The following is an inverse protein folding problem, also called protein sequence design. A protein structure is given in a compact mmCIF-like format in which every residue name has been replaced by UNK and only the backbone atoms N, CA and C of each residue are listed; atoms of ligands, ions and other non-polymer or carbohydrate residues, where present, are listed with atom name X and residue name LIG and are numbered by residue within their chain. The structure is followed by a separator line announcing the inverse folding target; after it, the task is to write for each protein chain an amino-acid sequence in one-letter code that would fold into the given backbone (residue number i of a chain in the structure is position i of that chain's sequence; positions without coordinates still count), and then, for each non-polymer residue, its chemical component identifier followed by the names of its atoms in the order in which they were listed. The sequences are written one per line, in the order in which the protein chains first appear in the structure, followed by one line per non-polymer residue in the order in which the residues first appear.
data_IF_774988607065
#
_entry.id   IF_774988607065
#
_cell.length_a   1.000
_cell.length_b   1.000
_cell.length_c   1.000
_cell.angle_alpha   90.00
_cell.angle_beta   90.00
_cell.angle_gamma   90.00
#
_symmetry.space_group_name_H-M   'P 1'
#
loop_
_entity.id
_entity.type
_entity.pdbx_description
1 polymer ?
#
# COMPACT_ATOMS: atom_id res chain seq x y z
N UNK A 1 -3.88 21.01 8.09
CA UNK A 1 -3.66 20.13 6.68
C UNK A 1 -1.70 20.52 6.84
N UNK A 2 -1.17 20.58 7.21
CA UNK A 2 0.59 21.03 6.43
C UNK A 2 0.79 19.84 8.37
N UNK A 3 0.58 18.68 8.40
CA UNK A 3 0.91 17.65 8.98
C UNK A 3 1.51 16.21 8.18
N UNK A 4 0.44 16.45 7.00
CA UNK A 4 0.53 15.54 5.66
C UNK A 4 1.68 15.85 5.01
N UNK A 5 2.05 16.86 5.16
CA UNK A 5 3.41 17.07 4.01
C UNK A 5 4.38 16.64 5.44
N UNK A 6 4.42 16.44 5.99
CA UNK A 6 5.73 15.42 7.29
C UNK A 6 5.92 14.54 6.79
N UNK A 7 4.32 13.79 6.55
CA UNK A 7 4.73 11.98 5.53
C UNK A 7 5.83 11.54 4.94
N UNK A 8 6.68 10.88 5.23
CA UNK A 8 7.82 10.18 4.54
C UNK A 8 7.01 9.39 3.36
N UNK A 9 7.30 9.33 2.32
CA UNK A 9 6.81 8.60 0.79
C UNK A 9 7.80 7.81 0.36
N UNK A 10 7.35 6.45 -0.03
CA UNK A 10 8.61 5.26 -0.68
C UNK A 10 7.85 5.10 -1.94
N UNK A 11 8.43 6.12 -3.54
CA UNK A 11 8.13 5.79 -4.61
C UNK A 11 8.29 4.09 -4.82
N UNK A 12 6.71 3.61 -5.18
CA UNK A 12 6.97 2.25 -5.66
C UNK A 12 6.39 2.26 -6.92
N UNK A 13 6.38 0.76 -7.52
CA UNK A 13 5.94 0.05 -8.79
C UNK A 13 5.37 -1.17 -8.66
N UNK A 14 4.66 -1.98 -9.10
CA UNK A 14 4.10 -2.79 -9.43
C UNK A 14 3.92 -3.30 -11.30
N UNK A 15 4.31 -4.00 -11.89
CA UNK A 15 4.56 -4.58 -13.14
C UNK A 15 3.79 -5.68 -13.35
N UNK A 16 2.93 -5.93 -14.43
CA UNK A 16 2.12 -7.56 -14.78
C UNK A 16 3.16 -7.82 -15.88
N UNK A 17 3.64 -8.84 -16.15
CA UNK A 17 4.65 -9.32 -17.09
C UNK A 17 5.15 -10.79 -17.32
N UNK A 18 5.51 -10.97 -18.53
CA UNK A 18 6.14 -12.86 -18.48
C UNK A 18 7.44 -12.83 -18.88
N UNK A 19 8.26 -11.83 -18.12
CA UNK A 19 9.75 -11.93 -18.66
C UNK A 19 10.11 -12.70 -17.04
N UNK A 20 10.54 -13.71 -17.33
CA UNK A 20 11.39 -14.79 -16.40
C UNK A 20 12.52 -14.49 -15.83
N UNK A 21 13.34 -13.12 -16.46
CA UNK A 21 14.82 -12.81 -15.77
C UNK A 21 14.36 -12.27 -13.89
N UNK A 22 13.21 -11.86 -13.82
CA UNK A 22 12.91 -11.15 -11.98
C UNK A 22 12.47 -12.38 -11.41
N UNK A 23 12.76 -13.41 -11.76
CA UNK A 23 12.62 -14.41 -10.81
C UNK A 23 13.78 -15.43 -10.83
N UNK A 24 13.95 -16.45 -9.78
CA UNK A 24 15.30 -17.46 -9.62
C UNK A 24 15.32 -17.62 -11.14
N UNK A 25 16.91 -17.76 -11.37
CA UNK A 25 17.46 -18.52 -12.90
C UNK A 25 17.02 -19.94 -12.91
N UNK A 26 16.49 -20.39 -11.90
CA UNK A 26 16.22 -21.84 -11.77
C UNK A 26 14.91 -22.13 -11.96
N UNK A 27 14.10 -22.72 -12.93
CA UNK A 27 12.76 -23.01 -12.57
C UNK A 27 12.30 -23.54 -10.98
N UNK A 28 12.92 -24.75 -10.89
CA UNK A 28 12.49 -24.97 -9.92
C UNK A 28 12.71 -24.57 -8.49
N UNK A 29 13.42 -23.28 -8.62
CA UNK A 29 13.75 -22.59 -7.57
C UNK A 29 12.45 -21.65 -7.13
N UNK A 30 11.52 -21.96 -8.33
CA UNK A 30 10.23 -20.85 -8.39
C UNK A 30 9.23 -21.23 -7.17
N UNK A 31 9.13 -20.17 -6.35
CA UNK A 31 7.98 -19.84 -5.57
C UNK A 31 6.95 -19.41 -5.58
N UNK A 32 5.77 -19.29 -5.22
CA UNK A 32 4.40 -18.38 -5.22
C UNK A 32 4.68 -17.00 -5.13
N UNK A 33 5.69 -16.84 -3.96
CA UNK A 33 6.48 -15.76 -4.00
C UNK A 33 7.97 -15.56 -3.92
N UNK A 34 8.49 -14.98 -4.64
CA UNK A 34 9.94 -14.35 -4.93
C UNK A 34 10.77 -13.06 -4.76
N UNK A 35 11.84 -13.26 -3.42
CA UNK A 35 11.98 -12.10 -2.75
C UNK A 35 13.41 -12.25 -3.42
N UNK A 36 13.43 -10.85 -3.77
CA UNK A 36 15.36 -10.69 -4.32
C UNK A 36 15.45 -9.29 -3.60
N UNK A 37 16.93 -8.99 -2.98
CA UNK A 37 17.27 -7.55 -2.58
C UNK A 37 18.60 -7.81 -3.82
N UNK A 38 18.48 -6.52 -4.22
CA UNK A 38 20.21 -6.27 -4.93
C UNK A 38 21.23 -5.53 -3.75
N UNK A 39 22.36 -6.04 -4.90
CA UNK A 39 23.48 -6.59 -4.48
C UNK A 39 24.10 -4.59 -4.17
N UNK A 40 23.62 -3.90 -4.47
CA UNK A 40 24.09 -2.29 -4.10
C UNK A 40 23.29 -1.67 -2.59
N UNK A 41 21.88 -1.71 -3.18
CA UNK A 41 21.60 -0.38 -2.57
C UNK A 41 20.70 -1.05 -1.29
N UNK A 42 20.36 -2.48 -1.38
CA UNK A 42 19.84 -3.27 0.10
C UNK A 42 18.24 -3.50 -0.84
N UNK A 43 17.92 -2.70 -2.06
CA UNK A 43 16.48 -2.60 -2.33
C UNK A 43 15.83 -3.96 -2.46
N UNK A 44 14.34 -4.31 -2.15
CA UNK A 44 14.37 -5.26 -2.16
C UNK A 44 12.88 -5.33 -3.12
N UNK A 45 12.97 -6.37 -3.79
CA UNK A 45 12.27 -6.61 -5.38
C UNK A 45 11.15 -7.76 -5.04
N UNK A 46 9.81 -8.12 -5.13
CA UNK A 46 8.95 -9.13 -4.92
C UNK A 46 8.56 -9.62 -5.99
N UNK A 47 8.15 -10.81 -6.52
CA UNK A 47 7.88 -11.06 -7.82
C UNK A 47 7.25 -12.11 -7.46
N UNK A 48 5.54 -12.17 -7.72
CA UNK A 48 4.44 -13.08 -7.31
C UNK A 48 4.23 -13.75 -8.36
N UNK A 49 4.35 -15.09 -8.30
CA UNK A 49 3.89 -15.94 -10.01
C UNK A 49 2.53 -16.50 -9.60
N UNK A 50 1.99 -15.50 -10.54
CA UNK A 50 0.07 -15.48 -10.37
C UNK A 50 -0.74 -16.90 -11.21
N UNK A 51 0.26 -17.77 -11.44
CA UNK A 51 0.02 -18.77 -12.01
C UNK A 51 -0.14 -20.10 -11.19
N UNK A 52 0.56 -20.02 -10.12
CA UNK A 52 0.74 -20.25 -8.42
C UNK A 52 -0.07 -20.06 -7.58
N UNK A 53 -0.15 -18.35 -7.77
CA UNK A 53 -0.88 -17.91 -6.73
C UNK A 53 -2.75 -17.97 -7.19
N UNK A 54 -3.14 -18.29 -8.08
CA UNK A 54 -4.01 -18.22 -8.85
C UNK A 54 -4.55 -19.70 -9.08
N UNK A 55 -4.60 -20.73 -8.34
CA UNK A 55 -4.42 -22.13 -8.65
C UNK A 55 -6.10 -22.44 -9.65
N UNK A 56 -6.88 -21.14 -9.76
CA UNK A 56 -8.10 -21.80 -10.94
C UNK A 56 -8.29 -20.87 -11.97
N UNK A 57 -6.80 -20.08 -12.14
CA UNK A 57 -6.83 -19.36 -13.14
C UNK A 57 -5.82 -20.00 -14.34
N UNK A 58 -6.80 -20.08 -15.42
CA UNK A 58 -6.29 -20.66 -16.88
C UNK A 58 -5.56 -19.49 -17.60
N UNK A 59 -4.09 -19.12 -17.32
CA UNK A 59 -3.02 -17.84 -18.09
C UNK A 59 -2.52 -18.66 -19.16
N UNK A 60 -2.82 -18.10 -20.45
CA UNK A 60 -2.29 -18.55 -21.15
C UNK A 60 -0.36 -18.96 -21.51
N UNK A 61 0.44 -18.22 -19.96
CA UNK A 61 1.85 -18.02 -20.16
C UNK A 61 1.95 -17.95 -18.18
N UNK A 62 3.35 -18.43 -18.53
CA UNK A 62 3.59 -17.80 -16.64
C UNK A 62 3.68 -16.29 -17.12
N UNK A 63 2.73 -15.78 -15.79
CA UNK A 63 2.05 -14.46 -15.68
C UNK A 63 3.01 -14.27 -14.38
N UNK A 64 3.77 -13.01 -13.67
CA UNK A 64 4.29 -12.50 -12.78
C UNK A 64 3.78 -10.97 -12.35
N UNK A 65 3.55 -10.63 -11.35
CA UNK A 65 3.42 -9.51 -10.79
C UNK A 65 4.52 -9.33 -9.97
N UNK A 66 5.72 -8.24 -10.35
CA UNK A 66 6.81 -7.88 -9.86
C UNK A 66 6.91 -6.70 -9.28
N UNK A 67 7.21 -6.28 -7.77
CA UNK A 67 7.36 -5.31 -7.61
C UNK A 67 8.02 -4.52 -7.17
N UNK A 68 8.46 -3.26 -7.37
CA UNK A 68 9.81 -2.76 -7.51
C UNK A 68 11.07 -3.58 -8.31
N UNK A 69 11.10 -3.52 -9.06
CA UNK A 69 11.72 -4.51 -10.36
C UNK A 69 13.20 -3.81 -10.28
N UNK A 70 14.32 -4.33 -9.88
CA UNK A 70 15.01 -4.21 -9.96
C UNK A 70 15.83 -4.26 -11.86
N UNK A 71 15.11 -4.53 -12.50
CA UNK A 71 15.58 -3.91 -13.66
C UNK A 71 13.62 -4.20 -15.17
N UNK A 72 13.82 -3.31 -15.60
CA UNK A 72 12.40 -3.48 -16.57
C UNK A 72 13.04 -4.43 -17.33
N UNK A 73 11.20 -4.95 -17.25
CA UNK A 73 10.85 -6.27 -18.01
C UNK A 73 11.10 -5.74 -19.37
N UNK A 74 11.16 -6.76 -19.95
CA UNK A 74 11.09 -6.60 -22.04
C UNK A 74 10.01 -6.12 -22.49
N UNK A 75 9.76 -4.68 -22.97
CA UNK A 75 8.77 -4.20 -23.83
C UNK A 75 7.58 -4.95 -23.84
N UNK A 76 7.69 -6.32 -24.85
CA UNK A 76 7.34 -7.03 -25.48
C UNK A 76 6.59 -8.24 -24.33
N UNK A 77 7.03 -8.02 -23.35
CA UNK A 77 6.81 -9.05 -22.16
C UNK A 77 6.20 -8.43 -20.91
N UNK A 78 5.98 -6.54 -21.13
CA UNK A 78 4.75 -5.98 -20.27
C UNK A 78 4.00 -6.01 -20.43
N UNK A 79 2.54 -6.66 -19.61
CA UNK A 79 1.49 -6.54 -19.63
C UNK A 79 1.01 -4.66 -19.16
N UNK A 80 1.05 -4.94 -17.86
CA UNK A 80 1.03 -3.29 -17.32
C UNK A 80 1.57 -2.79 -16.34
N UNK A 81 2.42 -1.28 -16.37
CA UNK A 81 2.78 -1.03 -14.51
C UNK A 81 1.83 -0.48 -14.56
N UNK A 82 1.89 0.06 -12.98
CA UNK A 82 1.40 0.82 -12.20
C UNK A 82 2.78 1.46 -11.44
N UNK A 83 2.30 2.96 -11.31
CA UNK A 83 3.49 3.37 -10.19
C UNK A 83 2.62 4.60 -9.50
N UNK A 84 2.94 4.51 -8.13
CA UNK A 84 2.48 5.18 -6.83
C UNK A 84 3.15 5.60 -5.71
N UNK A 85 2.74 6.33 -4.79
CA UNK A 85 3.34 6.48 -2.88
C UNK A 85 3.10 5.46 -2.01
N UNK A 86 3.91 5.10 -1.68
CA UNK A 86 3.28 4.43 -0.16
C UNK A 86 4.36 5.47 1.35
N UNK A 87 3.18 5.69 1.72
CA UNK A 87 3.49 5.95 3.06
C UNK A 87 4.40 5.23 3.61
N UNK A 88 5.96 5.77 4.70
CA UNK A 88 6.46 5.11 4.89
C UNK A 88 6.03 5.26 7.32
N UNK A 89 6.37 4.62 7.45
CA UNK A 89 6.10 4.13 9.02
C UNK A 89 7.22 3.99 9.16
N UNK A 90 8.13 5.05 9.84
CA UNK A 90 8.96 4.98 10.70
C UNK A 90 9.29 5.47 12.68
N UNK A 91 10.15 5.78 13.01
CA UNK A 91 10.21 6.17 14.58
C UNK A 91 9.13 7.70 14.44
N UNK A 92 9.42 8.67 13.58
CA UNK A 92 8.35 9.72 13.58
C UNK A 92 7.13 10.06 13.24
N UNK A 93 6.47 8.69 12.65
CA UNK A 93 5.21 8.43 12.00
C UNK A 93 4.73 8.85 13.36
N UNK A 94 4.82 7.79 14.75
CA UNK A 94 3.49 7.79 16.02
C UNK A 94 3.41 9.80 16.32
N UNK A 95 3.87 10.47 16.18
CA UNK A 95 4.08 11.87 16.69
C UNK A 95 2.83 12.76 15.51
N UNK A 96 3.15 12.05 13.67
CA UNK A 96 2.37 12.65 12.98
C UNK A 96 1.19 12.68 12.94
N UNK A 97 1.15 10.56 13.38
CA UNK A 97 -0.64 10.21 13.48
C UNK A 97 -1.04 10.82 14.93
N UNK A 98 -0.45 11.18 15.60
CA UNK A 98 -1.05 12.15 17.33
C UNK A 98 -1.64 13.29 16.49
N UNK A 99 -0.91 14.05 15.90
CA UNK A 99 -1.01 15.38 14.89
C UNK A 99 -2.10 15.21 13.94
N UNK A 100 -2.58 14.32 13.50
CA UNK A 100 -4.08 13.63 12.98
C UNK A 100 -4.88 13.90 13.66
N UNK A 101 -4.58 13.14 14.76
CA UNK A 101 -5.88 12.87 15.84
C UNK A 101 -6.47 14.02 16.15
N UNK A 102 -5.58 15.04 16.43
CA UNK A 102 -6.34 16.37 17.28
C UNK A 102 -6.63 17.28 16.32
N UNK A 103 -6.89 17.32 14.82
CA UNK A 103 -7.30 17.32 13.76
C UNK A 103 -8.78 17.15 13.37
N UNK A 104 -8.85 15.49 14.08
CA UNK A 104 -9.80 15.17 13.42
C UNK A 104 -11.51 15.38 13.80
N UNK A 105 -12.15 15.98 13.15
CA UNK A 105 -13.49 16.69 13.05
C UNK A 105 -13.69 18.14 13.20
N UNK A 106 -12.63 18.83 12.97
CA UNK A 106 -12.18 19.93 13.21
C UNK A 106 -13.18 20.57 11.78
N UNK A 107 -13.42 21.88 11.39
CA UNK A 107 -14.45 22.45 10.17
C UNK A 107 -15.34 20.98 10.25
N UNK A 108 -15.40 20.26 10.07
CA UNK A 108 -16.38 19.23 9.61
C UNK A 108 -15.27 17.62 9.05
N UNK A 109 -13.83 18.47 8.94
CA UNK A 109 -13.35 17.47 8.65
C UNK A 109 -12.41 16.28 8.97
N UNK A 110 -12.95 14.99 8.47
CA UNK A 110 -11.97 13.77 9.42
C UNK A 110 -11.25 12.95 8.12
N UNK A 111 -10.34 12.26 8.53
CA UNK A 111 -9.53 11.46 7.79
C UNK A 111 -9.19 10.11 8.17
N UNK A 112 -9.11 9.25 7.06
CA UNK A 112 -9.33 7.58 7.33
C UNK A 112 -7.64 7.62 6.14
N UNK A 113 -7.39 6.12 6.64
CA UNK A 113 -6.10 5.61 5.54
C UNK A 113 -4.73 5.21 6.63
N UNK A 114 -3.88 5.36 5.18
CA UNK A 114 -3.00 5.25 6.12
C UNK A 114 -2.05 6.10 6.58
N UNK A 115 -2.58 7.68 6.85
CA UNK A 115 -2.34 8.78 7.63
C UNK A 115 -2.74 8.89 8.84
N UNK A 116 -3.69 7.75 9.27
CA UNK A 116 -4.74 7.78 10.16
C UNK A 116 -4.50 6.53 11.14
N UNK A 117 -4.25 5.47 10.75
CA UNK A 117 -3.76 4.69 11.46
C UNK A 117 -2.33 4.23 11.35
N UNK A 118 -2.11 3.36 12.78
CA UNK A 118 -0.89 3.25 13.11
C UNK A 118 -0.50 1.19 11.98
N UNK A 119 0.70 1.13 11.62
CA UNK A 119 0.33 -0.28 11.28
C UNK A 119 1.28 0.05 9.39
N UNK A 120 1.51 -1.31 8.97
CA UNK A 120 2.11 -1.24 7.79
C UNK A 120 1.18 -0.81 6.77
N UNK A 121 0.10 -0.09 6.63
CA UNK A 121 -0.72 0.56 5.57
C UNK A 121 -1.88 -0.22 5.05
N UNK A 122 -1.70 -2.03 5.58
CA UNK A 122 -2.32 -2.33 4.78
C UNK A 122 -3.63 -2.18 4.52
N UNK A 123 -5.03 -2.85 3.48
CA UNK A 123 -5.92 -3.02 3.33
C UNK A 123 -7.06 -3.18 4.91
N UNK A 124 -6.16 -3.97 6.06
CA UNK A 124 -6.88 -3.93 7.23
C UNK A 124 -6.40 -2.76 7.59
N UNK A 125 -5.95 -2.13 8.14
CA UNK A 125 -5.80 -0.90 8.82
C UNK A 125 -6.38 0.31 7.88
N UNK A 126 -6.39 0.12 6.82
CA UNK A 126 -7.46 1.00 5.71
C UNK A 126 -9.08 0.99 6.26
N UNK A 127 -9.28 -0.02 6.18
CA UNK A 127 -10.41 -0.59 6.70
C UNK A 127 -11.17 -0.18 8.27
N UNK A 128 -9.84 -0.24 9.10
CA UNK A 128 -10.40 0.01 10.29
C UNK A 128 -10.71 1.21 10.77
N UNK A 129 -9.28 2.37 10.16
CA UNK A 129 -9.56 3.64 9.80
C UNK A 129 -10.92 3.89 9.83
N UNK A 130 -11.21 3.66 8.74
CA UNK A 130 -12.66 4.16 8.45
C UNK A 130 -13.92 3.96 9.00
N UNK A 131 -13.83 2.49 9.86
CA UNK A 131 -14.26 2.48 10.84
C UNK A 131 -14.57 3.39 11.98
N UNK A 132 -13.44 3.63 12.33
CA UNK A 132 -13.17 4.73 13.46
C UNK A 132 -13.57 6.14 13.12
N UNK A 133 -13.23 6.51 11.97
CA UNK A 133 -13.54 7.87 11.00
C UNK A 133 -15.28 7.90 11.23
N UNK A 134 -15.71 6.41 10.81
CA UNK A 134 -17.20 6.63 10.47
C UNK A 134 -18.34 6.93 11.98
N UNK A 135 -17.48 6.55 12.64
CA UNK A 135 -18.26 6.70 14.38
C UNK A 135 -18.07 7.47 14.89
N UNK A 136 -16.75 8.52 14.66
CA UNK A 136 -16.69 9.72 14.92
C UNK A 136 -17.27 11.00 14.45
N UNK A 137 -17.92 10.75 12.93
CA UNK A 137 -18.55 11.27 12.32
C UNK A 137 -20.31 11.13 12.75
N UNK A 138 -20.45 10.33 13.40
CA UNK A 138 -21.72 9.90 13.91
C UNK A 138 -22.35 10.91 14.82
N UNK A 139 -20.86 10.56 15.86
CA UNK A 139 -21.18 11.12 16.82
C UNK A 139 -21.05 12.43 16.98
N UNK A 140 -20.22 13.16 16.04
CA UNK A 140 -20.01 14.80 15.74
C UNK A 140 -21.24 15.24 15.47
N UNK A 141 -22.23 14.34 14.54
CA UNK A 141 -24.03 14.83 14.04
C UNK A 141 -24.45 14.85 15.52
N UNK A 142 -24.49 13.74 15.80
CA UNK A 142 -25.08 13.69 17.18
C UNK A 142 -25.28 14.65 18.50
N UNK A 143 -24.04 15.47 18.19
CA UNK A 143 -23.49 16.43 19.25
C UNK A 143 -23.80 17.57 18.90
N UNK A 144 -23.92 17.93 17.47
CA UNK A 144 -24.53 19.37 16.24
C UNK A 144 -25.92 19.26 16.74
N UNK A 145 -26.44 18.14 16.72
CA UNK A 145 -28.33 17.84 16.80
C UNK A 145 -28.81 18.32 18.23
N UNK A 146 -27.90 17.69 19.26
CA UNK A 146 -28.25 18.57 20.89
C UNK A 146 -27.53 19.51 21.35
N UNK A 147 -27.09 20.33 20.32
CA UNK A 147 -27.25 21.78 20.35
C UNK A 147 -28.32 22.68 19.88
N UNK A 148 -28.54 22.40 18.59
CA UNK A 148 -29.77 22.89 17.77
C UNK A 148 -30.80 22.72 18.67
N UNK A 149 -31.17 21.57 19.45
CA UNK A 149 -32.20 21.10 20.47
C UNK A 149 -32.55 21.99 21.90
N UNK A 150 -31.72 22.84 21.86
CA UNK A 150 -31.32 23.37 23.31
C UNK A 150 -31.14 25.30 22.83
#
# INVERSE_FOLDING_TARGET
TKVFDQFLYHPSSCIVHTDSRLLPRRREDWRTVNVRESTGDGSCMLSVWMNAYCKGCTLPADVFQTWNAHHRPEEKKTVAEVHFARVVHDASSKRLLEQVRTVQGRDGFFFCGAYAMEGLGLLEQATASALEVSRMILQHHLEEEGKEKR
#
